data_IF_860234916245
#
_entry.id   IF_860234916245
#
_cell.length_a   1.000
_cell.length_b   1.000
_cell.length_c   1.000
_cell.angle_alpha   90.00
_cell.angle_beta   90.00
_cell.angle_gamma   90.00
#
_symmetry.space_group_name_H-M   'P 1'
#
loop_
_entity.id
_entity.type
_entity.pdbx_description
1 polymer ?
#
# COMPACT_ATOMS: atom_id res chain seq x y z
N UNK A 1 -16.60 -1.97 -9.23
CA UNK A 1 -15.43 -0.53 -9.65
C UNK A 1 -14.03 -1.75 -9.68
N UNK A 2 -13.07 -1.48 -10.85
CA UNK A 2 -12.12 -2.01 -11.26
C UNK A 2 -10.70 -1.15 -11.59
N UNK A 3 -9.54 -1.67 -11.28
CA UNK A 3 -8.40 -0.92 -11.65
C UNK A 3 -8.06 -0.81 -13.18
N UNK A 4 -8.02 0.28 -13.07
CA UNK A 4 -7.44 0.23 -14.65
C UNK A 4 -5.91 1.59 -14.76
N UNK A 5 -5.24 1.85 -13.95
CA UNK A 5 -4.07 2.42 -14.30
C UNK A 5 -3.59 2.47 -12.92
N UNK A 6 -2.38 2.55 -12.40
CA UNK A 6 -1.20 2.86 -11.41
C UNK A 6 -0.13 3.46 -12.04
N UNK A 7 -0.33 4.37 -11.19
CA UNK A 7 1.23 5.39 -11.11
C UNK A 7 1.69 5.07 -9.79
N UNK A 8 3.17 5.33 -9.98
CA UNK A 8 4.05 5.79 -8.82
C UNK A 8 4.31 7.21 -8.60
N UNK A 9 4.37 7.78 -7.84
CA UNK A 9 5.17 8.82 -7.72
C UNK A 9 6.02 9.47 -8.43
N UNK A 10 6.50 10.79 -9.13
CA UNK A 10 6.90 11.32 -10.32
C UNK A 10 6.56 10.84 -11.44
N UNK A 11 5.49 9.99 -11.83
CA UNK A 11 5.24 9.67 -13.31
C UNK A 11 4.19 11.47 -13.53
N UNK A 12 3.63 10.78 -15.07
CA UNK A 12 3.03 12.12 -15.16
C UNK A 12 1.56 12.11 -14.52
N UNK A 13 0.59 12.71 -14.08
CA UNK A 13 -0.54 12.71 -13.31
C UNK A 13 -0.16 12.18 -11.91
N UNK A 14 1.02 12.11 -10.94
CA UNK A 14 1.15 12.04 -9.64
C UNK A 14 1.77 13.45 -9.24
N UNK A 15 2.58 14.13 -9.78
CA UNK A 15 3.72 15.67 -9.78
C UNK A 15 3.06 16.10 -8.91
N UNK A 16 1.94 16.85 -8.66
CA UNK A 16 1.15 17.31 -7.65
C UNK A 16 0.90 16.29 -6.19
N UNK A 17 0.33 15.51 -6.29
CA UNK A 17 0.10 14.40 -5.10
C UNK A 17 1.68 14.18 -4.70
N UNK A 18 2.70 14.18 -4.98
CA UNK A 18 3.77 13.94 -4.85
C UNK A 18 4.32 15.49 -4.37
N UNK A 19 4.09 16.59 -5.05
CA UNK A 19 4.48 17.67 -4.13
C UNK A 19 3.65 17.54 -2.51
N UNK A 20 2.44 16.97 -2.87
CA UNK A 20 1.43 17.08 -1.27
C UNK A 20 2.16 16.38 -0.42
N UNK A 21 2.24 15.17 -0.52
CA UNK A 21 2.75 14.12 0.20
C UNK A 21 3.82 13.44 0.00
N UNK A 22 4.95 14.24 -0.41
CA UNK A 22 6.21 13.57 -0.67
C UNK A 22 6.63 12.07 -0.67
N UNK A 23 7.50 11.76 0.11
CA UNK A 23 7.58 10.15 0.08
C UNK A 23 6.68 9.37 0.77
N UNK A 24 5.87 9.83 1.73
CA UNK A 24 4.82 9.62 2.20
C UNK A 24 3.53 8.78 0.62
N UNK A 25 4.33 9.34 -0.53
CA UNK A 25 2.92 8.69 -1.76
C UNK A 25 3.58 7.79 -2.07
N UNK A 26 2.86 6.51 -1.78
CA UNK A 26 3.23 5.02 -1.94
C UNK A 26 2.87 4.79 -3.84
N UNK A 27 1.59 4.96 -3.47
CA UNK A 27 0.99 4.70 -5.31
C UNK A 27 -0.60 5.77 -5.42
N UNK A 28 -0.66 5.69 -6.58
CA UNK A 28 -1.71 6.83 -7.00
C UNK A 28 -2.49 5.38 -8.63
N UNK A 29 -3.96 5.19 -8.00
CA UNK A 29 -4.73 4.36 -9.07
C UNK A 29 -6.02 4.93 -9.39
N UNK A 30 -6.56 4.88 -10.42
CA UNK A 30 -7.64 4.92 -11.30
C UNK A 30 -8.28 3.92 -11.23
N UNK A 31 -9.31 3.80 -10.70
CA UNK A 31 -10.50 2.84 -10.63
C UNK A 31 -11.69 3.59 -11.95
N UNK A 32 -12.28 2.35 -12.21
CA UNK A 32 -13.44 3.06 -12.98
C UNK A 32 -14.45 2.09 -12.73
N UNK A 33 -15.75 2.82 -12.43
CA UNK A 33 -16.92 1.82 -11.91
C UNK A 33 -18.23 1.71 -13.10
N UNK A 34 -18.22 0.81 -13.95
CA UNK A 34 -19.26 0.94 -14.92
C UNK A 34 -20.67 1.26 -14.85
N UNK A 35 -21.07 0.96 -13.76
CA UNK A 35 -22.61 0.60 -13.14
C UNK A 35 -22.88 2.27 -13.10
N UNK A 36 -22.08 2.47 -12.48
CA UNK A 36 -22.61 4.25 -11.94
C UNK A 36 -22.03 5.15 -12.98
N UNK A 37 -20.68 4.85 -14.25
CA UNK A 37 -20.22 5.60 -15.07
C UNK A 37 -18.82 6.36 -14.01
N UNK A 38 -18.69 6.14 -12.90
CA UNK A 38 -17.69 7.24 -11.65
C UNK A 38 -16.27 6.70 -12.42
N UNK A 39 -15.42 7.52 -12.41
CA UNK A 39 -14.28 7.84 -12.23
C UNK A 39 -13.51 8.25 -10.73
N UNK A 40 -12.80 7.03 -10.09
CA UNK A 40 -12.51 7.48 -8.69
C UNK A 40 -10.62 7.71 -8.78
N UNK A 41 -10.24 8.44 -8.49
CA UNK A 41 -8.29 8.29 -8.30
C UNK A 41 -8.24 8.37 -6.62
N UNK A 42 -7.45 6.82 -6.16
CA UNK A 42 -7.38 6.99 -5.11
C UNK A 42 -5.79 6.98 -4.79
N UNK A 43 -5.09 7.03 -3.60
CA UNK A 43 -4.04 7.31 -3.27
C UNK A 43 -3.59 6.28 -2.43
N UNK A 44 -2.58 5.72 -1.87
CA UNK A 44 -2.15 4.97 -0.97
C UNK A 44 -0.98 5.74 -0.24
N UNK A 45 -1.06 6.23 0.97
CA UNK A 45 0.23 7.14 1.37
C UNK A 45 0.69 6.08 3.24
N UNK A 46 1.89 6.49 3.59
CA UNK A 46 2.16 5.93 4.90
C UNK A 46 1.38 6.91 5.70
N UNK A 47 0.68 6.28 6.40
CA UNK A 47 0.69 7.20 7.68
C UNK A 47 0.95 7.25 9.14
N UNK A 48 1.50 6.12 9.32
CA UNK A 48 2.44 5.83 10.12
C UNK A 48 3.60 5.05 9.72
N UNK A 49 4.91 5.16 10.73
CA UNK A 49 6.29 4.77 10.15
C UNK A 49 6.56 3.93 11.70
N UNK A 50 6.90 2.94 12.27
CA UNK A 50 7.80 2.48 13.66
C UNK A 50 8.51 1.22 12.83
N UNK A 51 9.67 1.30 13.89
CA UNK A 51 10.61 0.17 13.84
C UNK A 51 9.83 -1.09 14.46
N UNK A 52 10.05 -2.01 13.36
CA UNK A 52 9.37 -3.59 13.23
C UNK A 52 10.42 -4.15 13.06
N UNK A 53 10.41 -5.29 14.33
CA UNK A 53 10.89 -7.00 13.82
C UNK A 53 10.11 -7.68 13.28
N UNK A 54 10.85 -8.35 12.05
CA UNK A 54 10.29 -9.54 11.95
C UNK A 54 9.85 -10.85 12.64
N UNK A 55 8.93 -11.34 12.92
CA UNK A 55 8.44 -12.81 13.80
C UNK A 55 9.52 -13.81 12.74
N UNK A 56 10.58 -14.52 13.36
CA UNK A 56 11.09 -15.32 12.85
C UNK A 56 10.01 -16.68 12.55
N UNK A 57 9.40 -16.97 11.62
CA UNK A 57 8.68 -18.41 11.62
C UNK A 57 9.30 -19.36 12.10
N UNK A 58 10.58 -20.01 12.00
CA UNK A 58 11.53 -21.10 12.52
C UNK A 58 11.37 -21.12 13.84
N UNK A 59 10.87 -20.89 14.75
CA UNK A 59 10.87 -21.01 16.12
C UNK A 59 9.84 -21.55 16.81
N UNK A 60 8.68 -21.28 16.04
CA UNK A 60 7.51 -21.77 16.89
C UNK A 60 7.05 -23.47 16.84
N UNK A 61 8.27 -24.10 16.82
CA UNK A 61 7.76 -25.27 16.60
C UNK A 61 8.75 -26.26 17.48
N UNK A 62 10.04 -25.63 18.47
CA UNK A 62 10.85 -26.07 19.34
C UNK A 62 10.22 -25.81 20.69
N UNK A 63 9.76 -25.50 20.97
CA UNK A 63 9.04 -24.99 22.53
C UNK A 63 7.28 -25.74 22.82
N UNK A 64 6.88 -26.96 21.81
CA UNK A 64 6.21 -27.46 22.02
C UNK A 64 7.06 -28.91 22.40
N UNK A 65 7.99 -29.44 22.39
CA UNK A 65 8.78 -30.26 22.76
C UNK A 65 9.24 -30.68 24.09
N UNK A 66 9.15 -29.53 25.08
CA UNK A 66 9.90 -29.10 26.28
C UNK A 66 8.81 -29.68 27.12
N UNK A 67 7.69 -30.60 27.38
CA UNK A 67 6.52 -30.35 28.63
C UNK A 67 6.61 -32.06 28.65
N UNK A 68 7.34 -33.02 28.78
CA UNK A 68 7.28 -34.30 29.11
C UNK A 68 8.21 -34.64 30.01
#
# INVERSE_FOLDING_TARGET
>A
MRTRLKLKPGQRGTKKLQAMYGDRLVCVRYRYDPDTGRRFKTIEIIVEEKEWTPRNHHHDQADNFAAD
#
